data_IF_793834567082
#
_entry.id   IF_793834567082
#
_cell.length_a   1.000
_cell.length_b   1.000
_cell.length_c   1.000
_cell.angle_alpha   90.00
_cell.angle_beta   90.00
_cell.angle_gamma   90.00
#
_symmetry.space_group_name_H-M   'P 1'
#
loop_
_entity.id
_entity.type
_entity.pdbx_description
1 polymer ?
#
# COMPACT_ATOMS: atom_id res chain seq x y z
N UNK A 1 -0.63 -2.71 -1.67
CA UNK A 1 -1.83 -3.81 -2.60
C UNK A 1 -3.06 -3.14 -2.85
N UNK A 2 -3.21 -3.79 -3.92
CA UNK A 2 -4.96 -3.84 -4.21
C UNK A 2 -5.46 -4.49 -3.33
N UNK A 3 -6.92 -3.93 -3.14
CA UNK A 3 -7.95 -4.53 -2.15
C UNK A 3 -8.39 -5.99 -2.66
N UNK A 4 -8.50 -7.01 -2.46
CA UNK A 4 -8.82 -7.97 -3.27
C UNK A 4 -10.68 -7.77 -3.39
N UNK A 5 -11.29 -7.04 -2.65
CA UNK A 5 -13.08 -7.20 -2.71
C UNK A 5 -13.57 -7.64 -3.86
N UNK A 6 -13.13 -7.03 -5.11
CA UNK A 6 -13.34 -6.72 -6.58
C UNK A 6 -12.57 -7.89 -7.27
N UNK A 7 -11.51 -8.68 -6.28
CA UNK A 7 -11.07 -9.93 -7.34
C UNK A 7 -12.01 -11.18 -7.83
N UNK A 8 -11.98 -11.38 -9.13
CA UNK A 8 -12.60 -12.82 -9.55
C UNK A 8 -11.50 -13.61 -10.64
N UNK A 9 -11.55 -14.94 -10.22
CA UNK A 9 -10.99 -15.80 -10.75
C UNK A 9 -11.64 -15.69 -12.83
N UNK A 10 -10.15 -15.47 -13.58
CA UNK A 10 -10.69 -16.02 -14.79
C UNK A 10 -10.44 -16.83 -14.95
N UNK A 11 -9.34 -17.61 -14.90
CA UNK A 11 -9.30 -18.66 -15.22
C UNK A 11 -7.76 -19.49 -14.48
N UNK A 12 -7.82 -20.83 -14.29
CA UNK A 12 -6.56 -21.90 -14.44
C UNK A 12 -6.86 -22.61 -15.16
N UNK A 13 -5.48 -22.98 -15.85
CA UNK A 13 -5.27 -24.56 -16.02
C UNK A 13 -5.12 -25.35 -15.69
N UNK A 14 -5.20 -25.64 -14.53
CA UNK A 14 -5.05 -26.91 -13.42
C UNK A 14 -5.59 -26.56 -12.15
N UNK A 15 -6.10 -27.50 -11.36
CA UNK A 15 -6.25 -27.42 -9.85
C UNK A 15 -6.92 -28.51 -9.22
N UNK A 16 -5.90 -29.29 -8.35
CA UNK A 16 -6.38 -30.14 -7.60
C UNK A 16 -7.52 -30.15 -6.64
N UNK A 17 -8.70 -30.68 -6.91
CA UNK A 17 -9.89 -30.77 -6.02
C UNK A 17 -10.56 -31.92 -5.91
N UNK A 18 -9.23 -33.50 -6.25
CA UNK A 18 -9.78 -34.21 -5.14
C UNK A 18 -9.13 -34.66 -4.28
N UNK A 19 -7.60 -34.19 -4.21
CA UNK A 19 -6.80 -34.67 -2.60
C UNK A 19 -7.31 -33.64 -2.26
N UNK A 20 -7.36 -32.72 -2.58
CA UNK A 20 -7.20 -31.37 -1.70
C UNK A 20 -8.35 -30.32 -2.01
N UNK A 21 -8.68 -29.36 -1.51
CA UNK A 21 -9.32 -28.09 -2.20
C UNK A 21 -8.19 -26.99 -2.68
N UNK A 22 -7.59 -27.34 -3.74
CA UNK A 22 -6.77 -26.27 -4.23
C UNK A 22 -7.00 -25.48 -5.64
N UNK A 23 -8.44 -25.25 -4.98
CA UNK A 23 -8.99 -24.33 -6.35
C UNK A 23 -8.49 -23.09 -6.21
N UNK A 24 -8.06 -22.57 -7.28
CA UNK A 24 -7.69 -21.53 -8.36
C UNK A 24 -8.09 -19.85 -7.19
N UNK A 25 -9.11 -19.68 -6.82
CA UNK A 25 -9.51 -18.73 -5.86
C UNK A 25 -8.61 -19.05 -5.02
N UNK A 26 -8.26 -19.96 -4.15
CA UNK A 26 -7.62 -19.54 -3.31
C UNK A 26 -5.86 -19.06 -3.31
N UNK A 27 -5.85 -18.45 -4.11
CA UNK A 27 -4.31 -17.97 -4.98
C UNK A 27 -4.54 -16.45 -4.13
N UNK A 28 -5.86 -15.88 -3.98
CA UNK A 28 -6.26 -14.49 -3.22
C UNK A 28 -6.93 -14.01 -2.28
N UNK A 29 -7.45 -15.63 -1.51
CA UNK A 29 -9.05 -15.10 -0.47
C UNK A 29 -8.37 -14.65 0.96
N UNK A 30 -7.14 -14.17 1.05
CA UNK A 30 -6.49 -13.70 2.20
C UNK A 30 -6.19 -14.63 3.22
N UNK A 31 -6.28 -15.93 2.45
CA UNK A 31 -5.85 -16.98 3.98
C UNK A 31 -4.86 -17.91 3.74
N UNK A 32 -3.35 -17.56 4.25
CA UNK A 32 -2.20 -17.94 3.73
C UNK A 32 -1.81 -19.58 4.11
N UNK A 33 -3.56 -20.01 4.58
CA UNK A 33 -3.35 -21.11 5.01
C UNK A 33 -3.80 -22.32 3.74
N UNK A 34 -4.70 -21.60 2.91
CA UNK A 34 -5.21 -22.25 1.87
C UNK A 34 -4.47 -21.68 0.81
N UNK A 35 -4.73 -22.53 -0.51
CA UNK A 35 -3.87 -22.22 -1.95
C UNK A 35 -4.62 -22.62 -2.88
N UNK A 36 -3.93 -22.22 -4.13
CA UNK A 36 -4.10 -22.57 -5.82
C UNK A 36 -3.04 -23.84 -5.44
N UNK A 37 -3.60 -25.42 -6.16
CA UNK A 37 -2.60 -26.05 -6.30
C UNK A 37 -2.95 -26.58 -7.53
N UNK A 38 -2.17 -26.84 -8.11
CA UNK A 38 -2.45 -27.67 -9.80
C UNK A 38 -2.61 -29.18 -9.46
N UNK A 39 -3.46 -29.81 -10.19
CA UNK A 39 -3.56 -31.08 -9.91
C UNK A 39 -2.48 -32.16 -10.20
N UNK A 40 -2.88 -33.13 -9.19
CA UNK A 40 -1.58 -33.63 -8.43
C UNK A 40 -2.25 -35.25 -8.04
N UNK A 41 -3.17 -35.00 -8.26
CA UNK A 41 -4.26 -36.95 -8.11
C UNK A 41 -4.37 -37.37 -8.96
N UNK A 42 -4.09 -38.61 -9.28
CA UNK A 42 -4.45 -39.69 -10.67
C UNK A 42 -4.01 -38.32 -11.94
N UNK A 43 -2.49 -37.88 -11.85
CA UNK A 43 -2.25 -37.49 -13.24
C UNK A 43 -2.29 -36.54 -13.28
N UNK A 44 -0.55 -35.91 -12.54
CA UNK A 44 -0.49 -34.36 -12.71
C UNK A 44 -0.45 -33.66 -14.69
N UNK A 45 -1.31 -32.33 -15.18
CA UNK A 45 -0.92 -31.54 -15.88
C UNK A 45 0.57 -31.31 -16.25
N UNK A 46 1.19 -31.44 -17.90
CA UNK A 46 2.52 -30.87 -17.25
C UNK A 46 2.61 -29.29 -17.08
N UNK A 47 3.37 -28.65 -17.01
CA UNK A 47 3.92 -27.49 -17.04
C UNK A 47 4.04 -26.82 -18.78
N UNK A 48 3.93 -25.25 -18.48
CA UNK A 48 3.55 -24.17 -18.08
C UNK A 48 2.13 -24.13 -17.57
N UNK A 49 1.82 -24.00 -16.25
CA UNK A 49 0.90 -23.67 -15.42
C UNK A 49 0.35 -22.05 -15.36
N UNK A 50 -0.77 -21.92 -15.47
CA UNK A 50 -1.40 -20.09 -15.35
C UNK A 50 -2.46 -19.81 -14.46
N UNK A 51 -2.64 -19.15 -13.67
CA UNK A 51 -3.37 -18.28 -13.21
C UNK A 51 -3.77 -16.94 -13.44
N UNK A 52 -5.11 -16.64 -14.24
CA UNK A 52 -5.69 -15.44 -14.43
C UNK A 52 -6.66 -15.04 -13.56
N UNK A 53 -6.49 -13.38 -12.98
CA UNK A 53 -7.49 -12.91 -12.33
C UNK A 53 -7.73 -11.70 -13.04
N UNK A 54 -9.14 -11.21 -12.42
CA UNK A 54 -9.76 -10.05 -12.73
C UNK A 54 -9.48 -9.08 -11.59
N UNK A 55 -8.54 -7.72 -11.24
CA UNK A 55 -8.92 -6.57 -10.28
C UNK A 55 -9.67 -6.27 -10.10
N UNK A 56 -10.99 -6.35 -10.92
CA UNK A 56 -11.95 -5.31 -11.28
C UNK A 56 -12.47 -3.92 -11.50
N UNK A 57 -10.65 -3.56 -11.41
CA UNK A 57 -11.01 -2.53 -12.09
C UNK A 57 -9.65 -2.32 -12.68
N UNK A 58 -8.80 -1.12 -14.07
CA UNK A 58 -7.93 -0.93 -14.37
C UNK A 58 -7.22 0.03 -13.29
N UNK A 59 -5.55 -0.93 -12.70
CA UNK A 59 -5.18 -0.23 -12.32
C UNK A 59 -3.65 -0.06 -12.95
N UNK A 60 -2.95 0.94 -12.48
CA UNK A 60 -1.44 0.93 -12.77
C UNK A 60 -0.37 0.28 -11.84
N UNK A 61 -0.42 -1.47 -12.44
CA UNK A 61 -0.01 -1.93 -11.41
C UNK A 61 1.76 -2.45 -11.65
N UNK A 62 1.86 -1.90 -10.66
CA UNK A 62 3.55 -1.81 -10.49
C UNK A 62 4.78 -2.96 -9.99
N UNK A 63 4.02 -4.24 -9.70
CA UNK A 63 4.51 -5.13 -8.84
C UNK A 63 3.43 -6.13 -8.64
N UNK A 64 3.97 -7.14 -7.79
CA UNK A 64 3.34 -8.42 -7.52
C UNK A 64 4.18 -9.39 -6.11
N UNK A 65 3.49 -9.71 -5.59
CA UNK A 65 4.10 -11.09 -4.70
C UNK A 65 3.52 -12.09 -4.43
N UNK A 66 4.31 -13.46 -3.90
CA UNK A 66 3.73 -14.49 -4.76
C UNK A 66 4.34 -14.87 -3.09
N UNK A 67 3.62 -15.95 -2.98
CA UNK A 67 3.34 -16.57 -0.90
C UNK A 67 3.47 -18.19 -1.19
N UNK A 68 4.61 -18.74 -1.01
CA UNK A 68 4.42 -20.69 -1.48
C UNK A 68 4.35 -21.01 0.39
N UNK A 69 3.30 -21.91 0.63
CA UNK A 69 2.90 -21.89 1.90
C UNK A 69 3.82 -24.04 2.19
N UNK A 70 4.24 -24.31 0.96
CA UNK A 70 4.55 -25.77 0.86
C UNK A 70 5.94 -25.62 0.62
N UNK A 71 6.86 -26.86 0.24
CA UNK A 71 7.85 -27.28 0.02
C UNK A 71 7.29 -27.67 -1.55
N UNK A 72 6.74 -28.85 -1.98
CA UNK A 72 6.65 -29.19 -3.08
C UNK A 72 5.42 -28.06 -3.73
N UNK A 73 5.99 -27.91 -4.89
CA UNK A 73 5.14 -26.90 -5.88
C UNK A 73 5.13 -25.94 -5.92
N UNK A 74 6.57 -25.08 -5.31
CA UNK A 74 6.97 -23.84 -5.02
C UNK A 74 7.40 -23.70 -6.60
N UNK A 75 6.98 -22.43 -7.30
CA UNK A 75 7.31 -22.09 -8.79
C UNK A 75 8.59 -21.84 -8.30
N UNK A 76 9.38 -22.26 -9.36
CA UNK A 76 10.95 -21.83 -10.15
C UNK A 76 10.90 -20.31 -11.27
N UNK A 77 10.88 -20.76 -12.29
CA UNK A 77 11.03 -20.28 -13.53
C UNK A 77 9.45 -19.59 -13.17
N UNK A 78 8.96 -18.02 -13.76
CA UNK A 78 7.81 -17.28 -13.98
C UNK A 78 8.36 -16.46 -14.66
N UNK A 79 6.24 -15.99 -15.49
CA UNK A 79 6.44 -15.06 -16.25
C UNK A 79 5.11 -14.33 -15.66
N UNK A 80 5.28 -12.72 -15.56
CA UNK A 80 3.63 -12.07 -15.25
C UNK A 80 3.56 -11.11 -16.14
N UNK A 81 2.41 -11.19 -16.62
CA UNK A 81 1.95 -10.26 -17.53
C UNK A 81 0.76 -9.46 -16.59
N UNK A 82 0.44 -8.19 -16.97
CA UNK A 82 -0.67 -7.20 -16.97
C UNK A 82 -1.41 -6.70 -18.40
N UNK A 83 -2.70 -6.86 -18.63
CA UNK A 83 -3.45 -6.62 -19.90
C UNK A 83 -4.92 -5.70 -18.97
N UNK A 84 -5.25 -5.06 -20.38
CA UNK A 84 -6.91 -4.49 -20.16
C UNK A 84 -7.49 -5.56 -20.80
N UNK A 85 -7.43 -6.76 -21.43
CA UNK A 85 -8.13 -7.76 -22.61
C UNK A 85 -7.49 -9.00 -21.51
N UNK A 86 -8.09 -10.31 -21.71
CA UNK A 86 -7.78 -11.89 -21.45
C UNK A 86 -7.61 -12.12 -22.75
N UNK A 87 -7.91 -11.54 -24.05
CA UNK A 87 -7.32 -11.88 -25.44
C UNK A 87 -6.02 -11.81 -25.79
N UNK A 88 -5.24 -10.81 -25.47
CA UNK A 88 -3.94 -10.68 -25.36
C UNK A 88 -3.16 -10.17 -24.54
N UNK A 89 -2.75 -10.76 -23.77
CA UNK A 89 -1.37 -10.70 -23.06
C UNK A 89 -0.08 -10.20 -23.36
N UNK A 90 -0.16 -9.82 -24.51
CA UNK A 90 1.03 -9.54 -25.47
C UNK A 90 2.47 -9.68 -24.56
N UNK A 91 3.65 -8.87 -24.06
CA UNK A 91 4.84 -9.82 -23.49
C UNK A 91 4.26 -9.76 -22.07
N UNK A 92 5.35 -10.49 -21.30
CA UNK A 92 5.34 -10.74 -19.61
C UNK A 92 6.09 -9.09 -19.27
N UNK A 93 5.39 -8.66 -18.25
CA UNK A 93 6.19 -7.25 -17.89
C UNK A 93 7.50 -7.80 -16.78
N UNK A 94 7.53 -8.99 -16.37
CA UNK A 94 8.39 -9.28 -15.58
C UNK A 94 8.80 -10.86 -16.03
N UNK A 95 9.90 -11.36 -15.89
CA UNK A 95 10.27 -12.50 -15.58
C UNK A 95 11.54 -12.83 -14.75
N UNK A 96 11.55 -14.31 -14.13
CA UNK A 96 12.27 -14.59 -13.29
C UNK A 96 12.32 -16.18 -13.04
N UNK A 97 13.46 -15.57 -11.71
CA UNK A 97 13.45 -17.26 -10.89
C UNK A 97 12.92 -17.43 -9.46
N UNK A 98 12.22 -18.01 -8.69
CA UNK A 98 12.21 -17.59 -7.09
C UNK A 98 13.30 -18.54 -6.52
N UNK A 99 13.41 -17.92 -5.42
CA UNK A 99 14.33 -18.86 -4.55
C UNK A 99 13.43 -19.66 -3.80
N UNK A 100 14.10 -20.91 -3.60
CA UNK A 100 13.61 -22.18 -2.91
C UNK A 100 13.21 -22.10 -1.55
N UNK A 101 12.52 -21.10 -0.97
CA UNK A 101 12.32 -20.90 0.86
C UNK A 101 10.85 -20.43 0.35
N UNK A 102 10.38 -20.45 1.92
CA UNK A 102 9.15 -20.00 1.82
C UNK A 102 8.29 -18.70 2.28
N UNK A 103 9.59 -18.13 2.39
CA UNK A 103 8.89 -16.42 1.94
C UNK A 103 8.70 -15.61 1.35
N UNK A 104 7.74 -14.71 1.44
CA UNK A 104 7.00 -14.56 0.04
C UNK A 104 8.38 -13.10 -0.41
N UNK A 105 8.08 -13.42 -1.69
CA UNK A 105 8.44 -12.58 -3.18
C UNK A 105 7.41 -11.59 -3.26
N UNK A 106 8.58 -10.64 -3.11
CA UNK A 106 7.92 -9.00 -4.04
C UNK A 106 8.74 -9.04 -5.67
N UNK A 107 8.06 -8.81 -6.22
CA UNK A 107 8.99 -8.88 -7.39
C UNK A 107 7.88 -7.07 -7.66
N UNK A 108 8.90 -5.97 -8.30
CA UNK A 108 8.69 -4.56 -8.55
C UNK A 108 8.82 -4.29 -10.44
N UNK A 109 7.95 -3.68 -10.75
CA UNK A 109 8.61 -3.52 -12.42
C UNK A 109 8.34 -1.86 -13.10
N UNK A 110 7.96 -1.38 -13.63
CA UNK A 110 7.56 -0.61 -14.39
C UNK A 110 6.08 -0.34 -15.04
N UNK A 111 5.60 0.26 -14.20
CA UNK A 111 3.84 0.51 -14.13
C UNK A 111 2.95 0.01 -15.30
N UNK A 112 2.27 -0.77 -15.71
CA UNK A 112 1.61 -0.95 -16.48
C UNK A 112 0.13 -0.66 -16.59
N UNK A 113 -0.59 0.12 -17.21
CA UNK A 113 -2.41 -0.26 -17.04
C UNK A 113 -2.59 -1.56 -16.98
N UNK A 114 -3.55 -1.73 -16.54
CA UNK A 114 -4.31 -3.45 -16.44
C UNK A 114 -5.14 -3.72 -15.33
N UNK A 115 -6.62 -4.43 -16.00
CA UNK A 115 -7.67 -4.61 -15.32
C UNK A 115 -7.32 -6.43 -15.23
N UNK A 116 -6.07 -6.99 -15.27
CA UNK A 116 -6.13 -8.29 -15.63
C UNK A 116 -4.76 -8.42 -15.49
N UNK A 117 -4.38 -9.55 -14.62
CA UNK A 117 -2.97 -10.10 -14.60
C UNK A 117 -3.14 -11.64 -14.23
N UNK A 118 -1.73 -12.14 -15.02
CA UNK A 118 -1.67 -13.62 -15.05
C UNK A 118 -0.13 -13.62 -15.35
N UNK A 119 -0.19 -15.02 -13.82
CA UNK A 119 1.05 -15.48 -13.23
C UNK A 119 1.11 -16.93 -13.55
N UNK A 120 1.93 -16.83 -14.73
CA UNK A 120 2.42 -17.77 -15.72
C UNK A 120 4.14 -19.11 -14.64
N UNK A 121 4.02 -20.20 -14.07
CA UNK A 121 5.21 -20.99 -13.89
C UNK A 121 5.51 -21.51 -15.33
N UNK A 122 6.54 -21.39 -15.38
CA UNK A 122 7.81 -22.30 -16.29
C UNK A 122 8.29 -23.40 -15.53
N UNK A 123 8.35 -23.54 -14.43
CA UNK A 123 9.36 -24.75 -13.82
C UNK A 123 8.60 -24.67 -12.31
N UNK A 124 8.71 -25.87 -11.88
CA UNK A 124 9.07 -26.17 -10.45
C UNK A 124 10.57 -26.19 -9.46
N UNK A 125 10.14 -25.82 -8.51
CA UNK A 125 11.96 -25.60 -7.81
C UNK A 125 12.58 -27.40 -7.41
N UNK A 126 11.35 -28.57 -7.45
CA UNK A 126 11.94 -29.76 -7.41
C UNK A 126 11.38 -30.44 -8.45
N UNK A 127 11.97 -29.60 -9.71
CA UNK A 127 11.48 -30.61 -11.17
C UNK A 127 9.88 -31.76 -11.16
N UNK A 128 8.99 -31.23 -10.32
CA UNK A 128 7.57 -31.45 -10.27
C UNK A 128 6.75 -30.81 -11.65
N UNK A 129 5.87 -31.71 -12.05
CA UNK A 129 4.78 -31.01 -12.68
C UNK A 129 3.49 -29.81 -11.95
N UNK A 130 3.85 -30.62 -11.04
CA UNK A 130 2.52 -29.67 -10.69
C UNK A 130 3.18 -27.92 -9.68
N UNK A 131 2.59 -27.14 -9.31
CA UNK A 131 2.71 -26.05 -8.68
C UNK A 131 1.56 -25.27 -8.01
N UNK A 132 1.68 -24.16 -6.86
CA UNK A 132 1.10 -24.06 -5.86
C UNK A 132 1.42 -22.49 -5.72
N UNK A 133 0.08 -21.68 -5.37
CA UNK A 133 0.30 -20.32 -4.59
C UNK A 133 -0.54 -20.14 -3.37
N UNK A 134 -0.28 -20.19 -2.45
CA UNK A 134 -0.91 -19.41 -1.16
C UNK A 134 -1.73 -18.41 -1.28
N UNK A 135 -0.84 -17.24 -1.78
CA UNK A 135 -1.17 -15.63 -1.88
C UNK A 135 -0.45 -15.31 -3.34
N UNK A 136 -1.56 -14.79 -3.74
CA UNK A 136 -0.98 -13.79 -5.01
C UNK A 136 -1.85 -12.33 -4.63
N UNK A 137 -0.40 -11.33 -4.70
CA UNK A 137 -1.05 -9.94 -3.56
C UNK A 137 -0.50 -8.95 -5.37
N UNK A 138 -0.95 -8.48 -5.63
CA UNK A 138 -0.79 -6.93 -6.71
C UNK A 138 -0.70 -5.62 -6.23
N UNK A 139 0.52 -5.30 -6.93
CA UNK A 139 0.78 -3.89 -6.33
C UNK A 139 0.46 -2.75 -7.20
N UNK A 140 -0.23 -1.54 -6.97
CA UNK A 140 -0.31 -0.53 -8.22
C UNK A 140 -1.57 0.14 -7.35
N UNK A 141 -2.04 1.38 -8.13
CA UNK A 141 -3.06 2.25 -8.19
C UNK A 141 -4.05 2.26 -8.96
N UNK A 142 -5.36 2.80 -8.80
CA UNK A 142 -6.08 3.11 -9.55
C UNK A 142 -5.75 3.66 -10.90
N UNK A 143 -5.79 3.31 -12.10
CA UNK A 143 -5.41 4.10 -13.44
C UNK A 143 -6.18 5.15 -13.82
N UNK A 144 -5.55 6.63 -13.29
CA UNK A 144 -5.99 7.42 -13.72
C UNK A 144 -6.53 8.08 -12.63
N UNK A 145 -6.23 8.22 -11.61
CA UNK A 145 -6.13 8.32 -9.91
C UNK A 145 -5.17 9.43 -9.81
N UNK A 146 -5.69 10.70 -9.54
CA UNK A 146 -4.48 11.55 -9.15
C UNK A 146 -4.12 11.64 -7.79
N UNK A 147 -3.01 12.26 -7.30
CA UNK A 147 -3.13 11.90 -5.54
C UNK A 147 -3.81 13.63 -5.10
N UNK A 148 -4.00 13.64 -4.51
CA UNK A 148 -5.18 14.78 -3.59
C UNK A 148 -3.79 15.79 -3.31
N UNK A 149 -4.89 17.33 -3.19
CA UNK A 149 -3.87 17.85 -2.66
C UNK A 149 -4.41 18.48 -1.14
N UNK A 150 -3.49 19.11 -0.51
CA UNK A 150 -3.81 19.21 1.18
C UNK A 150 -3.49 21.20 1.35
N UNK A 151 -4.11 21.83 1.50
CA UNK A 151 -4.10 22.86 2.24
C UNK A 151 -3.65 23.25 3.22
N UNK A 152 -2.59 23.87 4.23
CA UNK A 152 -3.38 24.23 5.43
C UNK A 152 -3.72 26.00 5.53
N UNK A 153 -4.66 26.93 5.42
CA UNK A 153 -5.60 27.75 5.33
C UNK A 153 -5.36 28.60 6.44
N UNK A 154 -5.33 28.22 8.05
CA UNK A 154 -4.85 28.18 9.14
C UNK A 154 -3.67 27.72 9.60
N UNK A 155 -3.00 28.32 10.36
CA UNK A 155 -2.01 30.04 9.98
C UNK A 155 -1.67 29.82 8.50
N UNK A 156 -2.00 31.23 7.88
CA UNK A 156 -1.39 31.56 6.47
C UNK A 156 0.48 31.01 6.55
N UNK A 157 0.77 31.19 7.17
CA UNK A 157 2.16 31.34 7.78
C UNK A 157 2.80 30.42 9.01
N UNK A 158 4.23 30.51 8.87
CA UNK A 158 4.78 30.01 10.23
C UNK A 158 4.35 31.26 11.55
N UNK A 159 4.47 30.42 12.53
CA UNK A 159 4.13 31.35 13.52
C UNK A 159 4.84 31.37 14.93
N UNK A 160 5.18 32.30 15.88
CA UNK A 160 5.53 32.12 16.79
C UNK A 160 4.73 32.66 18.07
N UNK A 161 4.63 31.72 19.22
CA UNK A 161 3.74 32.33 20.49
C UNK A 161 4.76 31.94 21.88
N UNK A 162 4.35 32.10 22.89
CA UNK A 162 5.00 31.87 23.77
C UNK A 162 4.11 30.46 24.57
N UNK A 163 4.96 30.00 25.30
CA UNK A 163 4.27 28.63 26.24
C UNK A 163 3.22 29.15 26.71
N UNK A 164 1.89 27.96 26.31
CA UNK A 164 0.84 28.05 26.67
C UNK A 164 -0.15 28.73 25.58
N UNK A 165 0.29 29.18 24.56
CA UNK A 165 -0.08 29.75 23.77
C UNK A 165 -1.12 28.46 22.94
N UNK A 166 -2.20 29.72 21.50
CA UNK A 166 -3.17 28.70 21.19
C UNK A 166 -2.35 28.87 19.84
N UNK A 167 -2.52 27.96 18.46
CA UNK A 167 -2.68 28.19 17.44
C UNK A 167 -4.15 27.58 16.68
N UNK A 168 -4.54 27.88 15.63
CA UNK A 168 -5.91 27.47 15.20
C UNK A 168 -4.98 26.98 13.92
N UNK A 169 -6.22 25.37 13.72
CA UNK A 169 -5.34 25.13 12.28
C UNK A 169 -6.79 24.90 11.72
N UNK A 170 -6.79 24.88 10.51
CA UNK A 170 -7.80 24.59 9.55
C UNK A 170 -7.22 24.11 7.83
N UNK A 171 -7.97 23.42 7.55
CA UNK A 171 -6.84 22.86 5.93
C UNK A 171 -8.10 22.26 5.14
N UNK A 172 -7.62 22.43 3.60
CA UNK A 172 -8.62 22.20 2.76
C UNK A 172 -8.13 20.73 2.18
N UNK A 173 -8.56 19.64 1.48
CA UNK A 173 -8.23 18.60 0.78
C UNK A 173 -9.35 18.78 -0.58
N UNK A 174 -8.51 18.27 -1.21
CA UNK A 174 -9.14 18.50 -2.66
C UNK A 174 -8.93 17.53 -3.62
N UNK A 175 -9.73 16.48 -4.06
CA UNK A 175 -9.33 15.49 -4.98
C UNK A 175 -11.07 15.27 -5.84
N UNK A 176 -10.66 14.91 -6.63
CA UNK A 176 -11.75 14.14 -7.42
C UNK A 176 -12.42 13.02 -6.61
N UNK A 177 -11.87 12.29 -6.59
CA UNK A 177 -11.99 10.64 -5.65
C UNK A 177 -12.09 10.91 -4.19
N UNK A 178 -13.63 11.19 -4.22
CA UNK A 178 -14.00 11.34 -2.56
C UNK A 178 -14.48 9.76 -2.06
N UNK A 179 -14.84 10.29 -0.54
CA UNK A 179 -14.53 10.46 0.24
C UNK A 179 -12.91 10.97 0.98
N UNK A 180 -12.27 12.17 0.84
CA UNK A 180 -11.20 12.45 1.18
C UNK A 180 -11.20 12.53 3.19
N UNK A 181 -9.51 11.41 3.33
CA UNK A 181 -9.21 11.16 4.70
C UNK A 181 -8.18 12.18 4.97
N UNK A 182 -8.27 12.31 6.36
CA UNK A 182 -7.01 13.70 6.66
C UNK A 182 -6.16 13.71 7.63
N UNK A 183 -4.66 13.47 7.83
CA UNK A 183 -4.07 13.72 8.59
C UNK A 183 -3.01 14.62 9.45
N UNK A 184 -3.68 15.39 10.55
CA UNK A 184 -3.01 16.37 11.02
C UNK A 184 -1.48 15.81 12.27
N UNK A 185 -0.15 16.21 11.83
CA UNK A 185 1.05 15.47 13.45
C UNK A 185 1.44 16.83 13.46
N UNK A 186 1.55 16.87 14.28
CA UNK A 186 2.43 18.06 15.47
C UNK A 186 3.40 18.06 15.70
N UNK A 187 4.56 17.63 15.12
CA UNK A 187 6.10 17.72 14.88
C UNK A 187 6.57 16.91 16.19
N UNK A 188 5.88 16.42 17.36
CA UNK A 188 6.32 15.74 18.71
C UNK A 188 6.49 16.72 20.14
N UNK A 189 5.07 18.02 19.48
CA UNK A 189 5.22 18.87 20.53
C UNK A 189 4.24 18.58 21.64
N UNK A 190 3.77 16.96 22.13
CA UNK A 190 2.94 16.65 22.58
C UNK A 190 1.31 16.38 22.39
N UNK A 191 1.39 17.10 21.84
CA UNK A 191 -0.19 17.51 20.88
C UNK A 191 -0.65 16.06 20.31
N UNK A 192 -1.56 15.27 20.35
CA UNK A 192 -2.28 14.54 19.38
C UNK A 192 -2.59 14.61 18.09
N UNK A 193 -2.09 13.65 17.35
CA UNK A 193 -2.24 13.69 15.96
C UNK A 193 -4.16 13.84 15.48
N UNK A 194 -4.58 14.83 14.62
CA UNK A 194 -6.16 14.68 14.63
C UNK A 194 -6.38 14.12 12.88
N UNK A 195 -7.00 13.66 12.85
CA UNK A 195 -7.96 12.98 11.51
C UNK A 195 -9.50 13.78 11.09
N UNK A 196 -9.33 14.74 12.00
CA UNK A 196 -10.15 16.05 11.69
C UNK A 196 -9.65 16.58 10.59
N UNK A 197 -10.49 17.20 9.27
CA UNK A 197 -10.04 18.32 8.69
C UNK A 197 -9.49 19.93 8.68
N UNK A 198 -10.65 20.18 10.06
CA UNK A 198 -10.85 20.88 11.02
C UNK A 198 -10.14 20.95 12.18
N UNK A 199 -9.06 21.03 12.70
CA UNK A 199 -8.36 20.20 14.19
C UNK A 199 -9.12 21.78 15.27
N UNK A 200 -8.75 23.14 14.68
CA UNK A 200 -9.10 24.19 15.29
C UNK A 200 -7.81 24.30 16.49
N UNK A 201 -8.57 25.02 17.49
CA UNK A 201 -7.25 25.35 18.58
C UNK A 201 -6.69 24.40 19.35
N UNK A 202 -4.91 24.51 18.89
CA UNK A 202 -4.12 23.38 19.48
C UNK A 202 -3.34 24.39 20.35
N UNK A 203 -3.04 23.98 21.70
CA UNK A 203 -2.13 24.83 22.64
C UNK A 203 -1.07 24.08 22.86
N UNK A 204 -0.07 24.94 22.70
CA UNK A 204 1.52 24.45 22.77
C UNK A 204 1.85 24.71 24.26
N UNK A 205 2.46 23.92 24.94
CA UNK A 205 2.65 23.86 26.04
C UNK A 205 4.39 23.48 26.62
N UNK A 206 5.12 23.34 25.48
CA UNK A 206 6.54 22.98 25.65
C UNK A 206 7.09 24.10 24.53
N UNK A 207 8.13 24.25 25.15
CA UNK A 207 9.24 25.38 23.96
C UNK A 207 10.15 24.50 23.22
N UNK A 208 9.38 25.08 22.43
CA UNK A 208 10.69 24.76 21.10
C UNK A 208 10.47 24.64 18.98
N UNK A 209 10.92 24.03 18.51
CA UNK A 209 10.39 24.13 17.05
C UNK A 209 9.81 22.74 16.94
N UNK A 210 8.27 23.25 16.73
CA UNK A 210 7.49 22.06 15.84
C UNK A 210 7.28 21.95 14.39
N UNK A 211 7.20 21.39 13.38
CA UNK A 211 6.68 20.90 12.13
C UNK A 211 4.98 20.36 12.19
N UNK A 212 4.21 21.27 12.12
CA UNK A 212 2.87 20.29 12.09
C UNK A 212 2.67 20.08 10.14
N UNK A 213 2.33 19.07 10.63
CA UNK A 213 1.91 18.90 8.60
C UNK A 213 0.31 18.57 8.67
N UNK A 214 0.07 18.34 7.35
CA UNK A 214 -1.40 18.05 6.66
C UNK A 214 -1.28 17.32 5.80
N UNK A 215 -1.55 16.14 5.65
CA UNK A 215 -1.72 14.71 4.58
C UNK A 215 -3.01 14.83 4.16
N UNK A 216 -3.40 14.51 3.12
CA UNK A 216 -4.70 14.20 2.82
C UNK A 216 -4.25 12.77 1.83
N UNK A 217 -5.66 12.42 2.17
CA UNK A 217 -5.46 10.75 1.12
C UNK A 217 -7.09 10.70 0.66
N UNK A 218 -6.96 9.90 -0.61
CA UNK A 218 -8.01 10.14 -1.77
C UNK A 218 -8.63 8.77 -0.93
N UNK A 219 -9.94 8.79 -1.48
CA UNK A 219 -10.65 7.35 -1.56
C UNK A 219 -10.34 5.84 -2.13
N UNK A 220 -9.12 5.83 -2.98
CA UNK A 220 -8.43 5.17 -3.73
C UNK A 220 -7.30 4.51 -2.87
N UNK A 221 -6.96 5.66 -1.60
CA UNK A 221 -5.70 5.20 -0.68
C UNK A 221 -4.12 6.32 -1.61
N UNK A 222 -5.06 6.81 -2.22
CA UNK A 222 -3.42 7.64 -2.85
C UNK A 222 -3.52 8.86 -1.80
N UNK A 223 -2.14 8.86 -0.99
CA UNK A 223 -2.13 10.27 -0.20
C UNK A 223 -1.60 11.96 -1.53
N UNK A 224 -1.11 12.83 -0.48
CA UNK A 224 -0.56 14.01 -1.04
C UNK A 224 0.73 13.49 -1.19
N UNK A 225 1.55 13.84 -2.21
CA UNK A 225 2.90 13.52 -2.32
C UNK A 225 3.52 14.77 -1.58
N UNK A 226 3.40 15.67 -1.35
CA UNK A 226 4.03 17.02 -0.66
C UNK A 226 2.95 17.30 0.07
N UNK A 227 2.60 17.04 1.39
CA UNK A 227 1.76 17.45 2.70
C UNK A 227 2.33 19.09 2.40
N UNK A 228 1.17 19.68 3.45
CA UNK A 228 1.24 21.26 3.43
C UNK A 228 2.13 21.05 5.14
N UNK A 229 3.27 22.26 5.60
CA UNK A 229 3.70 22.28 6.21
C UNK A 229 3.65 23.74 7.41
N UNK A 230 3.33 23.78 8.21
CA UNK A 230 3.87 25.09 8.97
C UNK A 230 4.81 25.07 10.08
N UNK A 231 5.52 25.59 10.44
CA UNK A 231 6.49 25.68 11.38
C UNK A 231 5.79 26.52 12.81
N UNK A 232 5.89 26.15 14.11
CA UNK A 232 5.22 27.02 15.17
C UNK A 232 6.77 27.51 15.94
N UNK A 233 6.62 28.04 16.23
CA UNK A 233 8.01 28.13 17.57
C UNK A 233 7.16 28.50 18.61
N UNK A 234 7.57 27.97 19.76
CA UNK A 234 6.75 27.91 21.31
C UNK A 234 8.51 28.79 22.12
N UNK A 235 8.15 30.29 22.20
CA UNK A 235 9.14 30.48 23.28
C UNK A 235 8.97 30.49 24.34
N UNK A 236 9.90 30.32 25.23
CA UNK A 236 9.92 30.18 26.94
C UNK A 236 9.15 31.50 27.29
N UNK A 237 8.35 31.41 28.14
CA UNK A 237 8.01 32.63 29.46
C UNK A 237 9.13 33.54 29.67
N UNK A 238 9.16 34.86 29.07
CA UNK A 238 9.93 36.06 29.68
C UNK A 238 9.72 35.95 31.23
N UNK A 239 11.68 35.94 31.73
CA UNK A 239 11.27 36.13 33.16
C UNK A 239 11.91 37.27 33.71
N UNK A 240 11.03 37.47 34.74
CA UNK A 240 11.58 39.03 34.96
C UNK A 240 13.15 39.02 35.15
N UNK A 241 13.82 40.26 35.20
CA UNK A 241 14.81 40.34 35.78
C UNK A 241 15.68 40.32 37.16
N UNK A 242 16.35 39.41 37.57
CA UNK A 242 16.65 39.21 38.69
C UNK A 242 17.30 40.45 39.36
N UNK A 243 17.12 41.70 40.20
CA UNK A 243 17.57 42.29 40.66
C UNK A 243 18.63 42.20 42.16
N UNK A 244 19.32 41.77 42.05
CA UNK A 244 20.35 42.11 43.00
C UNK A 244 20.83 43.16 44.29
N UNK A 245 20.36 43.65 45.20
CA UNK A 245 20.93 44.58 45.89
C UNK A 245 22.19 44.35 46.48
N UNK A 246 23.25 44.65 46.64
CA UNK A 246 24.45 44.63 47.25
C UNK A 246 24.35 45.57 48.20
N UNK A 247 24.34 44.44 49.14
CA UNK A 247 24.69 45.63 50.44
C UNK A 247 25.75 46.35 50.24
N UNK A 248 26.21 47.61 51.31
CA UNK A 248 27.81 48.26 50.91
C UNK A 248 28.01 47.85 51.90
#
# INVERSE_FOLDING_TARGET
VIPHTNWSLVSVDSQELAGENGAGVNAFDGNVTTRWHTKWLNGADPLPHEIQINLGSVYNVGGFRYLPNQINGRIAQWEFYVSTSTANWGTPVATGTFANDATEKEVLFTQKAGQYVRLRALSEVNGNPWTHAAEINVLGIISGNQPPNGVIDTPTGNVTINVGGTVNFTGTGTDPNTPLTFLWTFGGSGIANSTVEDPGLKQFNTAGTFTVSFTVTDALGLADPTPATRIITVQSANQPPNGVIDTP
#
